data_IF_346049036674
#
_entry.id   IF_346049036674
#
_cell.length_a   1.000
_cell.length_b   1.000
_cell.length_c   1.000
_cell.angle_alpha   90.00
_cell.angle_beta   90.00
_cell.angle_gamma   90.00
#
_symmetry.space_group_name_H-M   'P 1'
#
loop_
_entity.id
_entity.type
_entity.pdbx_description
1 polymer ?
#
# COMPACT_ATOMS: atom_id res chain seq x y z
N UNK A 1 -5.16 5.60 -0.58
CA UNK A 1 -5.64 4.94 -2.19
C UNK A 1 -6.92 4.15 -1.41
N UNK A 2 -7.60 3.78 -0.52
CA UNK A 2 -8.34 3.01 0.24
C UNK A 2 -10.10 3.88 0.74
N UNK A 3 -9.85 4.97 0.75
CA UNK A 3 -10.88 5.82 1.55
C UNK A 3 -11.05 5.61 2.97
N UNK A 4 -11.57 6.16 4.06
CA UNK A 4 -11.99 6.23 5.29
C UNK A 4 -12.00 4.51 5.79
N UNK A 5 -11.76 4.03 6.56
CA UNK A 5 -12.31 2.22 7.46
C UNK A 5 -12.59 2.68 8.74
N UNK A 6 -13.25 2.00 9.16
CA UNK A 6 -14.18 2.68 10.74
C UNK A 6 -14.80 0.85 11.24
N UNK A 7 -13.51 0.56 12.25
CA UNK A 7 -14.02 -0.44 13.02
C UNK A 7 -12.94 -1.91 12.56
N UNK A 8 -12.50 -2.66 13.23
CA UNK A 8 -11.55 -3.97 13.04
C UNK A 8 -12.35 -4.88 11.44
N UNK A 9 -13.80 -4.55 11.39
CA UNK A 9 -14.43 -5.75 10.24
C UNK A 9 -14.13 -5.33 8.74
N UNK A 10 -14.07 -3.74 8.78
CA UNK A 10 -13.75 -3.17 7.67
C UNK A 10 -12.55 -3.06 7.17
N UNK A 11 -11.45 -3.12 8.25
CA UNK A 11 -10.04 -3.14 7.96
C UNK A 11 -9.44 -4.78 7.67
N UNK A 12 -10.38 -5.42 8.55
CA UNK A 12 -9.49 -7.18 7.64
C UNK A 12 -10.28 -6.89 6.81
N UNK A 13 -11.57 -6.90 6.12
CA UNK A 13 -12.30 -7.04 4.96
C UNK A 13 -11.31 -6.55 3.43
N UNK A 14 -10.92 -5.33 4.01
CA UNK A 14 -9.57 -4.43 2.99
C UNK A 14 -8.48 -5.17 2.95
N UNK A 15 -7.92 -5.45 3.85
CA UNK A 15 -7.04 -6.50 3.60
C UNK A 15 -6.89 -7.65 3.25
N UNK A 16 -7.75 -8.44 3.32
CA UNK A 16 -8.60 -9.90 2.61
C UNK A 16 -8.64 -9.80 1.43
N UNK A 17 -9.42 -8.77 0.72
CA UNK A 17 -9.78 -8.30 -0.98
C UNK A 17 -8.22 -7.87 -1.22
N UNK A 18 -7.67 -7.10 -0.50
CA UNK A 18 -6.23 -6.78 -1.49
C UNK A 18 -5.36 -8.02 -1.45
N UNK A 19 -5.57 -8.60 -0.41
CA UNK A 19 -5.01 -10.11 -0.82
C UNK A 19 -5.31 -11.25 -1.68
N UNK A 20 -6.43 -11.18 -1.92
CA UNK A 20 -7.08 -11.72 -2.99
C UNK A 20 -6.94 -11.54 -4.37
N UNK A 21 -6.84 -9.95 -4.34
CA UNK A 21 -5.81 -9.52 -5.44
C UNK A 21 -4.53 -9.79 -6.04
N UNK A 22 -4.13 -9.78 -5.14
CA UNK A 22 -2.96 -9.72 -4.88
C UNK A 22 -1.98 -10.55 -3.83
N UNK A 23 -1.82 -12.11 -4.22
CA UNK A 23 -1.98 -13.40 -3.23
C UNK A 23 -0.59 -13.03 -2.95
N UNK A 24 0.56 -12.67 -3.61
CA UNK A 24 2.25 -12.50 -3.12
C UNK A 24 2.22 -11.22 -2.45
N UNK A 25 1.19 -10.37 -2.04
CA UNK A 25 2.06 -8.63 -1.60
C UNK A 25 2.34 -9.13 -0.19
N UNK A 26 3.42 -7.92 -0.03
CA UNK A 26 4.22 -8.10 1.26
C UNK A 26 4.48 -6.38 1.21
N UNK A 27 4.46 -6.28 3.01
CA UNK A 27 4.98 -5.01 3.34
C UNK A 27 5.88 -5.13 4.65
N UNK A 28 6.80 -4.12 4.57
CA UNK A 28 8.13 -4.82 5.40
C UNK A 28 8.38 -2.96 5.64
N UNK A 29 9.02 -2.79 7.19
CA UNK A 29 9.49 -1.64 7.34
C UNK A 29 10.64 -1.64 6.76
N UNK A 30 10.30 0.21 6.09
CA UNK A 30 11.68 0.36 5.01
C UNK A 30 12.83 1.77 5.60
N UNK A 31 13.87 1.35 5.63
CA UNK A 31 15.46 2.31 6.27
C UNK A 31 15.25 2.40 7.66
N UNK A 32 14.20 2.19 8.26
CA UNK A 32 13.75 2.95 9.49
C UNK A 32 13.43 1.88 10.24
N UNK A 33 13.60 1.72 11.73
CA UNK A 33 12.51 0.72 12.86
C UNK A 33 11.02 1.54 12.59
N UNK A 34 10.61 0.96 13.35
CA UNK A 34 9.14 1.71 13.68
C UNK A 34 9.60 2.80 15.11
N UNK A 35 8.97 3.71 15.29
CA UNK A 35 9.24 4.89 16.05
C UNK A 35 8.64 5.07 16.86
N UNK A 36 8.55 5.34 18.02
CA UNK A 36 7.74 5.41 18.95
C UNK A 36 7.74 5.97 20.16
N UNK A 37 6.35 7.54 20.27
CA UNK A 37 6.64 8.54 20.89
C UNK A 37 5.45 8.60 21.76
N UNK A 38 5.54 8.88 23.18
CA UNK A 38 3.69 8.75 23.83
C UNK A 38 2.78 7.15 23.33
N UNK A 39 1.45 8.00 22.80
CA UNK A 39 0.17 7.39 21.91
C UNK A 39 0.53 7.25 20.87
N UNK A 40 2.19 7.36 20.17
CA UNK A 40 2.18 7.16 18.90
C UNK A 40 3.15 6.68 18.31
N UNK A 41 2.87 5.73 17.26
CA UNK A 41 3.99 5.12 16.72
C UNK A 41 4.20 5.21 15.16
N UNK A 42 4.92 5.18 14.69
CA UNK A 42 5.40 5.86 13.57
C UNK A 42 6.21 4.93 12.47
N UNK A 43 5.84 4.79 11.30
CA UNK A 43 6.47 3.53 10.60
C UNK A 43 6.45 4.12 9.04
N UNK A 44 7.89 4.03 8.04
CA UNK A 44 8.46 4.04 6.77
C UNK A 44 8.30 2.51 6.53
N UNK A 45 7.42 2.36 5.70
CA UNK A 45 7.37 0.80 4.92
C UNK A 45 7.07 1.19 3.33
N UNK A 46 8.06 -0.05 2.99
CA UNK A 46 7.62 -0.50 1.26
C UNK A 46 7.21 -1.23 0.88
N UNK A 47 6.92 -1.92 -0.11
CA UNK A 47 5.54 -3.25 0.02
C UNK A 47 5.25 -2.90 -1.98
N UNK A 48 4.55 -4.26 -1.90
CA UNK A 48 3.82 -4.47 -3.13
C UNK A 48 3.96 -6.11 -3.52
N UNK A 49 3.27 -6.51 -4.83
CA UNK A 49 3.01 -7.48 -5.50
C UNK A 49 2.66 -7.23 -6.77
N UNK A 50 2.01 -8.91 -6.90
CA UNK A 50 1.62 -8.94 -8.50
C UNK A 50 0.03 -8.61 -8.27
N UNK A 51 -0.77 -8.82 -9.41
CA UNK A 51 -1.87 -9.00 -9.58
C UNK A 51 -1.71 -10.12 -10.43
N UNK A 52 -2.18 -10.85 -9.41
CA UNK A 52 -2.38 -12.84 -10.16
C UNK A 52 -3.33 -13.36 -9.60
N UNK A 53 -4.55 -12.38 -8.56
CA UNK A 53 -5.79 -12.63 -8.09
C UNK A 53 -6.91 -12.69 -9.21
N UNK A 54 -7.66 -11.86 -8.26
CA UNK A 54 -9.61 -11.72 -8.38
C UNK A 54 -9.45 -10.32 -9.13
N UNK A 55 -10.18 -9.57 -10.00
CA UNK A 55 -10.49 -8.10 -10.04
C UNK A 55 -10.77 -7.28 -8.99
N UNK A 56 -10.32 -5.86 -8.58
CA UNK A 56 -10.05 -5.26 -8.07
C UNK A 56 -10.30 -4.25 -7.88
N UNK A 57 -11.32 -3.49 -7.41
CA UNK A 57 -11.91 -1.91 -7.61
C UNK A 57 -12.21 -0.96 -6.42
N UNK A 58 -11.45 -1.57 -5.17
CA UNK A 58 -11.37 -0.82 -4.21
C UNK A 58 -9.97 0.02 -4.69
N UNK A 59 -10.11 0.84 -5.06
CA UNK A 59 -8.94 2.19 -6.24
C UNK A 59 -9.45 3.32 -5.85
N UNK A 60 -8.90 4.33 -5.60
CA UNK A 60 -9.55 5.52 -5.48
C UNK A 60 -9.32 6.11 -6.95
N UNK A 61 -8.87 5.54 -8.14
CA UNK A 61 -8.96 5.95 -9.19
C UNK A 61 -8.69 4.66 -10.11
N UNK A 62 -9.69 4.62 -11.00
CA UNK A 62 -9.71 3.21 -11.65
C UNK A 62 -10.30 2.24 -10.97
N UNK A 63 -10.26 0.71 -11.91
CA UNK A 63 -10.08 -0.37 -11.18
C UNK A 63 -9.05 -1.52 -11.90
N UNK A 64 -8.83 -2.51 -11.75
CA UNK A 64 -8.56 -3.99 -12.19
C UNK A 64 -9.11 -5.34 -12.55
N UNK A 65 -10.39 -4.49 -13.89
CA UNK A 65 -11.56 -5.16 -14.47
C UNK A 65 -11.51 -6.59 -14.69
N UNK A 66 -10.68 -7.06 -14.70
CA UNK A 66 -10.14 -8.73 -15.22
C UNK A 66 -9.48 -9.21 -13.95
N UNK A 67 -9.49 -10.38 -13.66
CA UNK A 67 -8.34 -10.76 -12.87
C UNK A 67 -6.76 -11.29 -13.38
N UNK A 68 -6.39 -11.54 -12.39
CA UNK A 68 -4.64 -11.82 -13.14
C UNK A 68 -4.24 -10.87 -14.46
N UNK A 69 -4.10 -10.33 -14.36
CA UNK A 69 -3.60 -8.75 -15.07
C UNK A 69 -2.27 -8.82 -15.18
N UNK A 70 -1.50 -9.79 -14.54
CA UNK A 70 0.00 -9.51 -14.41
C UNK A 70 0.77 -8.22 -14.06
N UNK A 71 -0.11 -6.93 -13.92
CA UNK A 71 1.02 -5.85 -13.36
C UNK A 71 1.37 -5.86 -11.94
N UNK A 72 2.13 -5.34 -11.74
CA UNK A 72 2.88 -5.13 -10.60
C UNK A 72 2.77 -3.63 -9.86
N UNK A 73 2.79 -3.91 -8.47
CA UNK A 73 2.96 -2.75 -7.93
C UNK A 73 3.94 -2.51 -7.10
N UNK A 74 4.68 -2.13 -6.70
CA UNK A 74 5.37 -1.60 -5.48
C UNK A 74 5.84 -0.46 -5.23
N UNK A 75 5.46 0.05 -4.18
CA UNK A 75 5.80 1.55 -3.39
C UNK A 75 5.72 1.45 -2.32
N UNK A 76 5.90 2.67 -1.54
CA UNK A 76 6.13 3.19 -0.40
C UNK A 76 5.49 4.07 0.57
N UNK A 77 5.20 4.02 2.35
CA UNK A 77 4.53 4.93 2.72
C UNK A 77 4.77 5.07 4.17
N UNK A 78 4.40 5.77 4.33
CA UNK A 78 4.41 6.37 6.02
C UNK A 78 3.10 6.29 6.99
N UNK A 79 2.90 5.55 8.01
CA UNK A 79 1.72 5.01 8.76
C UNK A 79 2.23 5.92 10.05
N UNK A 80 1.11 6.78 10.47
CA UNK A 80 1.03 6.97 12.02
C UNK A 80 -0.24 6.07 12.83
N UNK A 81 0.32 5.11 13.82
CA UNK A 81 -0.58 4.57 14.56
C UNK A 81 -0.84 5.33 15.84
N UNK A 82 -2.44 5.24 16.18
CA UNK A 82 -2.20 5.69 17.90
C UNK A 82 -2.33 4.85 18.50
N UNK A 83 -2.35 4.67 19.78
CA UNK A 83 -2.06 3.36 20.87
C UNK A 83 -3.19 4.23 21.66
N UNK A 84 -3.77 3.23 22.57
CA UNK A 84 -4.50 3.26 23.35
C UNK A 84 -4.71 1.67 24.15
N UNK A 85 -4.16 1.78 25.45
CA UNK A 85 -4.62 0.41 25.98
C UNK A 85 -4.18 -0.53 25.54
N UNK A 86 -2.82 -0.65 25.02
CA UNK A 86 -2.33 -2.02 24.14
C UNK A 86 -2.71 -2.06 22.65
N UNK A 87 -3.70 -1.46 22.10
CA UNK A 87 -4.40 -1.25 20.76
C UNK A 87 -4.16 -0.23 20.27
N UNK A 88 -4.57 -0.42 18.47
CA UNK A 88 -4.17 0.69 18.02
C UNK A 88 -5.70 1.19 17.54
N UNK A 89 -6.18 2.35 17.70
CA UNK A 89 -7.34 3.17 17.59
C UNK A 89 -7.39 3.90 16.58
N UNK A 90 -6.38 4.93 16.59
CA UNK A 90 -6.54 5.38 14.85
C UNK A 90 -5.12 4.75 14.08
N UNK A 91 -5.49 5.32 12.66
CA UNK A 91 -4.50 4.88 11.80
C UNK A 91 -4.99 5.96 10.66
N UNK A 92 -3.42 6.59 10.43
CA UNK A 92 -3.35 7.39 9.54
C UNK A 92 -2.38 7.23 8.33
N UNK A 93 -2.24 7.17 7.40
CA UNK A 93 -1.31 6.79 5.88
C UNK A 93 -1.18 7.04 4.89
N UNK A 94 -0.23 7.74 4.88
CA UNK A 94 0.62 8.57 3.67
C UNK A 94 1.07 7.51 2.47
N UNK A 95 0.33 7.17 1.35
CA UNK A 95 1.32 6.47 0.98
C UNK A 95 1.61 6.87 -0.82
N UNK A 96 2.41 6.82 -1.62
CA UNK A 96 2.85 6.81 -3.07
C UNK A 96 1.42 6.73 -4.00
N UNK A 97 0.07 6.91 -3.62
CA UNK A 97 -0.46 6.55 -4.28
C UNK A 97 -0.30 7.06 -5.79
N UNK A 98 0.21 7.63 -6.30
CA UNK A 98 0.10 8.32 -7.72
C UNK A 98 1.36 6.94 -8.39
N UNK A 99 2.45 6.86 -7.85
CA UNK A 99 3.30 5.61 -7.88
C UNK A 99 2.64 4.12 -8.30
N UNK A 100 1.63 3.90 -7.71
CA UNK A 100 0.86 2.81 -7.04
C UNK A 100 -0.03 2.79 -8.48
N UNK A 101 -0.66 3.53 -8.69
CA UNK A 101 -1.73 4.05 -10.22
C UNK A 101 -1.35 3.78 -11.32
N UNK A 102 -0.38 4.58 -11.17
CA UNK A 102 0.66 4.48 -12.41
C UNK A 102 1.44 3.31 -12.79
N UNK A 103 1.85 2.55 -11.69
CA UNK A 103 2.39 1.12 -12.43
C UNK A 103 0.83 0.26 -12.58
N UNK A 104 -0.05 0.50 -12.05
CA UNK A 104 -1.40 -0.32 -12.38
C UNK A 104 -1.99 0.31 -13.68
N UNK A 105 -1.52 1.42 -14.30
CA UNK A 105 -1.42 1.80 -15.21
C UNK A 105 -2.75 2.47 -15.60
N UNK A 106 -3.30 2.55 -14.27
CA UNK A 106 -4.84 3.51 -14.02
C UNK A 106 -5.01 5.22 -14.14
N UNK A 107 -3.41 6.08 -14.26
CA UNK A 107 -2.71 6.85 -14.48
C UNK A 107 -2.02 7.23 -15.30
N UNK A 108 -1.32 8.10 -16.24
CA UNK A 108 -0.98 8.13 -16.89
C UNK A 108 0.77 8.07 -16.90
N UNK A 109 1.43 7.37 -17.08
CA UNK A 109 2.74 7.52 -17.06
C UNK A 109 3.93 8.38 -16.54
N UNK A 110 4.96 8.41 -15.72
CA UNK A 110 5.83 9.63 -15.74
C UNK A 110 6.50 9.90 -16.72
N UNK A 111 6.24 11.30 -16.87
CA UNK A 111 7.41 11.56 -17.80
C UNK A 111 8.60 10.96 -17.83
N UNK A 112 9.18 10.55 -19.22
CA UNK A 112 10.48 9.60 -19.35
C UNK A 112 11.91 10.11 -18.32
N UNK A 113 12.40 9.52 -17.63
CA UNK A 113 13.55 9.35 -16.64
C UNK A 113 12.81 9.79 -15.37
N UNK A 114 11.54 9.92 -14.75
CA UNK A 114 10.81 10.30 -13.82
C UNK A 114 10.47 8.72 -13.30
N UNK A 115 10.61 7.18 -13.63
CA UNK A 115 10.09 6.59 -13.08
C UNK A 115 10.85 6.22 -11.46
N UNK A 116 9.37 5.75 -10.95
CA UNK A 116 10.07 5.06 -9.40
C UNK A 116 10.38 3.73 -9.44
N UNK A 117 11.67 3.66 -9.39
CA UNK A 117 12.44 2.32 -9.14
C UNK A 117 12.66 1.83 -7.94
N UNK A 118 12.80 0.75 -7.83
CA UNK A 118 13.50 -0.10 -6.20
C UNK A 118 14.08 -1.04 -6.94
N UNK A 119 14.92 -1.21 -6.27
CA UNK A 119 15.86 -2.97 -6.02
C UNK A 119 15.25 -3.52 -4.99
N UNK A 120 15.73 -5.13 -4.92
CA UNK A 120 14.85 -5.85 -4.15
C UNK A 120 14.76 -5.50 -2.88
N UNK A 121 16.30 -4.74 -2.07
CA UNK A 121 16.64 -4.64 -1.25
C UNK A 121 15.39 -2.91 -0.66
N UNK A 122 14.72 -2.16 -1.44
CA UNK A 122 13.68 -1.70 -1.71
C UNK A 122 14.19 0.51 -1.51
N UNK A 123 15.89 -0.29 -2.25
CA UNK A 123 16.22 1.51 -2.43
C UNK A 123 15.92 2.01 -3.66
N UNK A 124 15.99 3.35 -3.72
CA UNK A 124 15.35 3.95 -4.89
C UNK A 124 16.49 3.48 -6.11
N UNK A 125 16.13 3.21 -7.39
CA UNK A 125 17.10 3.08 -8.38
C UNK A 125 16.79 3.52 -9.47
#
# INVERSE_FOLDING_TARGET
>A
MHGPRRGKEAAKKMLLEFREAFPNISFQAYKFPLIAEGDYMVGRWIGGGKHTGVAFDDLAVGKLDKPNTGKEVYFSGTTIFTLQNGKIVDEIGEEQALTALQQLGLVSCPNPGKEIRYDAEGNHI
#
